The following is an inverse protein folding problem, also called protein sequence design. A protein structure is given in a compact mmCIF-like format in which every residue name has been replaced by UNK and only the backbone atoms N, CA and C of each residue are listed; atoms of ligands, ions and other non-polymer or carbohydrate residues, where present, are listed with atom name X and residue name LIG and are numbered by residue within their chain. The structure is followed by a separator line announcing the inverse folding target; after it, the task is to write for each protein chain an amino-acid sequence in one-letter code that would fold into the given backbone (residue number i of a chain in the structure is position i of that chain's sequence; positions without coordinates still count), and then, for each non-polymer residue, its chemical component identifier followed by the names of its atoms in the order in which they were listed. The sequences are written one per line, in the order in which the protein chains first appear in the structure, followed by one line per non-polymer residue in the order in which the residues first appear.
data_IF_534785939751
#
_entry.id   IF_534785939751
#
_cell.length_a   1.000
_cell.length_b   1.000
_cell.length_c   1.000
_cell.angle_alpha   90.00
_cell.angle_beta   90.00
_cell.angle_gamma   90.00
#
_symmetry.space_group_name_H-M   'P 1'
#
loop_
_entity.id
_entity.type
_entity.pdbx_description
1 polymer ?
#
# COMPACT_ATOMS: atom_id res chain seq x y z
N UNK A 1 26.67 -12.42 18.97
CA UNK A 1 25.60 -11.96 18.11
C UNK A 1 24.35 -13.26 18.16
N UNK A 2 23.45 -13.09 18.77
CA UNK A 2 22.46 -14.23 18.51
C UNK A 2 22.14 -14.34 17.14
N UNK A 3 22.07 -15.06 16.38
CA UNK A 3 21.37 -15.09 14.91
C UNK A 3 20.07 -15.83 14.78
N UNK A 4 19.24 -15.03 15.19
CA UNK A 4 18.10 -14.96 15.47
C UNK A 4 16.83 -15.67 13.67
N UNK A 5 17.51 -16.71 13.48
CA UNK A 5 16.66 -17.43 13.04
C UNK A 5 14.81 -17.88 13.36
N UNK A 6 14.47 -16.43 12.59
CA UNK A 6 12.89 -16.54 12.59
C UNK A 6 12.81 -17.32 11.65
N UNK A 7 12.05 -18.87 11.71
CA UNK A 7 11.03 -19.34 10.69
C UNK A 7 10.00 -18.56 10.65
N UNK A 8 9.78 -17.64 9.32
CA UNK A 8 8.88 -17.23 9.42
C UNK A 8 7.78 -17.76 8.42
N UNK A 9 6.32 -18.41 8.87
CA UNK A 9 5.89 -19.29 8.66
C UNK A 9 5.14 -18.28 6.96
N UNK A 10 4.26 -18.80 6.08
CA UNK A 10 4.54 -18.21 4.68
C UNK A 10 2.96 -17.69 4.98
N UNK A 11 2.61 -17.69 5.96
CA UNK A 11 0.93 -16.73 6.22
C UNK A 11 1.81 -15.19 7.03
N UNK A 12 2.76 -15.30 7.95
CA UNK A 12 3.40 -14.33 8.24
C UNK A 12 4.04 -13.66 7.44
N UNK A 13 4.85 -13.84 5.95
CA UNK A 13 5.14 -13.66 5.10
C UNK A 13 4.29 -12.40 4.31
N UNK A 14 2.87 -13.21 4.58
CA UNK A 14 2.31 -12.36 3.17
C UNK A 14 1.16 -10.98 4.17
N UNK A 15 1.19 -11.64 5.41
CA UNK A 15 0.89 -10.70 6.41
C UNK A 15 1.70 -9.21 6.01
N UNK A 16 2.91 -9.61 6.59
CA UNK A 16 4.31 -8.32 7.06
C UNK A 16 4.42 -7.60 5.59
N UNK A 17 4.57 -8.44 4.05
CA UNK A 17 3.90 -8.15 3.19
C UNK A 17 2.97 -6.96 2.70
N UNK A 18 1.49 -7.54 3.16
CA UNK A 18 0.44 -6.46 3.12
C UNK A 18 0.76 -5.63 3.74
N UNK A 19 1.55 -5.60 5.26
CA UNK A 19 1.57 -4.69 5.99
C UNK A 19 2.68 -3.50 5.81
N UNK A 20 3.31 -3.95 5.13
CA UNK A 20 4.77 -3.13 4.25
C UNK A 20 4.66 -2.07 3.17
N UNK A 21 3.32 -2.70 1.95
CA UNK A 21 3.20 -2.22 1.17
C UNK A 21 2.02 -1.03 1.75
N UNK A 22 0.75 -1.45 2.17
CA UNK A 22 0.31 -0.76 2.56
C UNK A 22 0.73 1.15 3.81
N UNK A 23 1.95 0.58 4.79
CA UNK A 23 2.81 1.54 5.08
C UNK A 23 3.44 2.65 4.06
N UNK A 24 3.81 1.45 3.06
CA UNK A 24 4.68 2.45 2.11
C UNK A 24 3.59 3.28 1.17
N UNK A 25 2.57 3.00 0.64
CA UNK A 25 1.41 3.64 0.08
C UNK A 25 0.85 4.58 0.89
N UNK A 26 0.86 4.30 1.89
CA UNK A 26 0.04 5.74 3.06
C UNK A 26 0.86 6.52 3.14
N UNK A 27 2.66 6.40 3.22
CA UNK A 27 3.50 7.19 3.33
C UNK A 27 3.82 8.25 1.97
N UNK A 28 3.47 7.30 1.12
CA UNK A 28 3.86 8.38 -0.48
C UNK A 28 2.27 8.88 -0.64
N UNK A 29 1.36 8.54 -0.32
CA UNK A 29 -0.06 9.49 -0.30
C UNK A 29 -0.28 10.82 0.43
N UNK A 30 0.82 10.56 1.86
CA UNK A 30 0.76 11.42 2.90
C UNK A 30 1.64 12.77 2.05
N UNK A 31 2.36 12.72 1.31
CA UNK A 31 3.44 13.51 0.94
C UNK A 31 2.15 14.58 0.37
N UNK A 32 3.17 16.01 0.55
CA UNK A 32 1.96 17.29 0.16
C UNK A 32 1.81 17.54 -1.39
N UNK A 33 2.51 16.71 -2.12
CA UNK A 33 2.20 16.80 -3.69
C UNK A 33 1.55 15.97 -3.96
N UNK A 34 0.70 14.52 -3.28
CA UNK A 34 -0.16 13.74 -3.64
C UNK A 34 -1.64 14.14 -3.70
N UNK A 35 -2.23 15.04 -2.46
CA UNK A 35 -3.05 15.97 -2.01
C UNK A 35 -2.88 17.18 -2.93
N UNK A 36 -4.45 17.23 -3.94
CA UNK A 36 -4.54 18.22 -4.60
C UNK A 36 -5.06 19.59 -3.24
N UNK A 37 -4.72 21.04 -3.39
CA UNK A 37 -4.85 22.06 -2.83
C UNK A 37 -3.27 21.97 -1.34
N UNK A 38 -3.79 22.86 -0.47
CA UNK A 38 -2.61 22.94 0.44
C UNK A 38 -2.49 21.88 1.72
N UNK A 39 -1.29 21.45 1.58
CA UNK A 39 -0.83 20.50 2.63
C UNK A 39 -1.00 19.47 2.43
N UNK A 40 -0.40 18.25 2.74
CA UNK A 40 -0.51 16.40 2.66
C UNK A 40 -1.90 16.09 3.33
N UNK A 41 -2.54 14.49 2.75
CA UNK A 41 -3.82 13.80 2.58
C UNK A 41 -3.30 13.67 4.29
N UNK A 42 -4.88 13.91 5.30
CA UNK A 42 -4.89 12.92 6.04
C UNK A 42 -4.34 11.45 6.40
N UNK A 43 -3.48 11.23 7.57
CA UNK A 43 -3.01 10.13 7.79
C UNK A 43 -4.13 9.21 7.65
N UNK A 44 -5.28 9.01 8.10
CA UNK A 44 -6.31 8.53 8.12
C UNK A 44 -6.64 7.88 6.77
N UNK A 45 -6.61 9.18 6.13
CA UNK A 45 -7.75 8.92 4.18
C UNK A 45 -6.59 8.35 3.83
N UNK A 46 -5.20 8.77 3.90
CA UNK A 46 -4.08 8.30 3.02
C UNK A 46 -3.92 6.76 3.54
N UNK A 47 -3.97 6.21 4.73
CA UNK A 47 -4.28 4.71 5.37
C UNK A 47 -5.34 4.11 4.90
N UNK A 48 -6.85 4.50 4.51
CA UNK A 48 -7.59 4.12 4.74
C UNK A 48 -7.86 3.58 2.63
N UNK A 49 -6.97 4.71 2.10
CA UNK A 49 -7.01 4.69 0.63
C UNK A 49 -5.92 4.08 0.13
N UNK A 50 -4.41 3.61 0.72
CA UNK A 50 -3.44 2.59 0.38
C UNK A 50 -4.21 1.44 0.88
N UNK A 51 -5.30 0.76 2.10
CA UNK A 51 -5.17 -0.55 2.00
C UNK A 51 -6.46 -0.91 1.26
N UNK A 52 -7.60 -0.08 0.93
CA UNK A 52 -8.53 0.09 0.06
C UNK A 52 -7.81 -0.45 -1.77
N UNK A 53 -6.55 0.39 -2.22
CA UNK A 53 -6.23 0.07 -3.21
C UNK A 53 -5.65 -1.42 -3.48
N UNK A 54 -4.61 -1.49 -1.73
CA UNK A 54 -3.88 -2.80 -2.59
C UNK A 54 -4.71 -4.09 -1.69
N UNK A 55 -5.93 -4.10 -1.51
CA UNK A 55 -6.95 -5.03 -1.48
C UNK A 55 -7.40 -5.27 -2.35
N UNK A 56 -7.71 -4.31 -3.60
CA UNK A 56 -8.70 -4.47 -4.27
C UNK A 56 -10.32 -4.23 -4.59
N UNK A 57 -10.31 -3.42 -3.05
CA UNK A 57 -11.59 -3.46 -2.98
C UNK A 57 -12.33 -2.22 -3.28
N UNK A 58 -11.94 -1.22 -3.62
CA UNK A 58 -12.33 0.17 -4.10
C UNK A 58 -13.64 0.90 -3.63
N UNK A 59 -13.33 0.81 -1.78
CA UNK A 59 -14.09 1.84 -0.73
C UNK A 59 -13.13 3.18 -1.16
N UNK A 60 -13.67 4.66 -0.89
CA UNK A 60 -12.65 5.57 -0.82
C UNK A 60 -13.61 6.45 0.21
N UNK A 61 -12.68 7.25 0.81
CA UNK A 61 -13.34 8.40 2.17
C UNK A 61 -13.24 9.51 1.23
N UNK A 62 -12.57 10.07 0.58
CA UNK A 62 -12.60 11.34 -0.67
C UNK A 62 -12.74 10.89 -1.87
N UNK A 63 -13.42 11.66 -2.39
CA UNK A 63 -13.81 11.42 -4.16
C UNK A 63 -12.20 11.61 -4.71
N UNK A 64 -11.79 10.19 -5.89
CA UNK A 64 -10.47 10.22 -5.92
C UNK A 64 -10.16 10.85 -6.87
N UNK A 65 -11.27 10.94 -7.75
CA UNK A 65 -10.69 12.30 -9.18
C UNK A 65 -10.32 13.65 -8.77
N UNK A 66 -11.15 14.22 -7.79
CA UNK A 66 -10.98 15.71 -6.90
C UNK A 66 -10.04 15.69 -5.98
N UNK A 67 -10.00 14.52 -5.32
CA UNK A 67 -9.27 15.02 -4.32
C UNK A 67 -7.40 15.02 -3.80
N UNK A 68 -7.06 14.10 -5.16
CA UNK A 68 -5.87 13.44 -5.61
C UNK A 68 -5.01 14.38 -6.68
N UNK A 69 -3.97 14.47 -6.62
CA UNK A 69 -3.24 14.99 -8.07
C UNK A 69 -2.80 13.50 -8.74
N UNK A 70 -2.16 14.17 -10.07
CA UNK A 70 -1.63 13.37 -11.00
C UNK A 70 -0.97 12.21 -9.89
N UNK A 71 0.30 12.79 -8.84
CA UNK A 71 0.94 11.99 -8.38
C UNK A 71 0.36 10.89 -8.00
N UNK A 72 -0.90 11.25 -6.70
CA UNK A 72 -1.79 10.44 -5.87
C UNK A 72 -2.03 9.35 -6.79
N UNK A 73 -3.26 9.50 -7.85
CA UNK A 73 -3.38 8.80 -8.71
C UNK A 73 -2.87 7.83 -9.32
N UNK A 74 -1.57 8.28 -9.61
CA UNK A 74 -0.07 6.99 -10.07
C UNK A 74 -0.31 5.88 -8.69
N UNK A 75 0.33 6.73 -7.76
CA UNK A 75 0.48 5.91 -6.69
C UNK A 75 -0.72 4.51 -6.40
N UNK A 76 -1.70 5.31 -6.04
CA UNK A 76 -3.28 4.67 -6.18
C UNK A 76 -2.82 3.45 -7.17
N UNK A 77 -3.22 3.92 -8.68
CA UNK A 77 -2.68 2.83 -9.61
C UNK A 77 -1.83 1.62 -9.23
N UNK A 78 -0.70 2.05 -8.84
CA UNK A 78 0.45 0.99 -8.74
C UNK A 78 -0.03 0.54 -7.85
N UNK A 79 -0.33 1.08 -5.97
CA UNK A 79 -1.26 0.10 -5.44
C UNK A 79 -2.28 -1.05 -6.03
N UNK A 80 -2.89 -0.66 -6.66
CA UNK A 80 -3.97 -1.78 -7.00
C UNK A 80 -3.34 -2.36 -8.34
N UNK A 81 -2.63 -2.07 -8.69
CA UNK A 81 -1.98 -3.30 -9.72
C UNK A 81 -1.02 -4.31 -8.91
N UNK A 82 0.06 -3.92 -8.04
CA UNK A 82 0.76 -4.65 -6.64
C UNK A 82 -0.36 -5.40 -5.82
N UNK A 83 -1.87 -5.21 -5.59
CA UNK A 83 -2.28 -5.48 -4.82
C UNK A 83 -3.31 -6.58 -5.80
N UNK A 84 -3.48 -6.65 -6.92
CA UNK A 84 -4.55 -7.22 -7.88
C UNK A 84 -3.39 -8.55 -8.33
N UNK A 85 -1.82 -8.06 -8.68
CA UNK A 85 -0.86 -9.51 -9.24
C UNK A 85 -1.08 -10.32 -7.82
N UNK A 86 -1.47 -9.97 -6.44
CA UNK A 86 -1.59 -10.27 -5.29
C UNK A 86 -0.03 -10.45 -4.68
N UNK A 87 -0.03 -9.92 -3.59
CA UNK A 87 1.58 -10.25 -2.60
C UNK A 87 1.42 -11.39 -2.02
N UNK A 88 0.70 -12.28 -2.04
CA UNK A 88 0.66 -13.42 -2.42
C UNK A 88 1.84 -13.95 -3.46
N UNK A 89 1.51 -13.83 -4.43
CA UNK A 89 2.24 -14.31 -5.91
C UNK A 89 3.97 -13.48 -5.90
N UNK A 90 4.08 -12.62 -5.25
CA UNK A 90 5.69 -11.75 -4.81
C UNK A 90 6.01 -12.92 -3.59
N UNK A 91 5.30 -13.24 -2.66
CA UNK A 91 5.48 -13.65 -1.19
C UNK A 91 5.88 -15.25 -1.80
N UNK A 92 5.42 -16.06 -2.59
CA UNK A 92 5.36 -17.29 -3.22
C UNK A 92 7.18 -17.20 -3.92
N UNK A 93 6.98 -16.45 -4.77
CA UNK A 93 8.16 -16.29 -5.85
C UNK A 93 9.77 -16.10 -4.85
N UNK A 94 9.30 -15.12 -3.83
CA UNK A 94 10.82 -14.86 -3.15
C UNK A 94 10.77 -16.60 -2.08
N UNK A 95 9.43 -16.75 -1.61
CA UNK A 95 9.73 -18.20 -0.75
C UNK A 95 10.36 -19.36 -1.38
N UNK A 96 10.13 -19.11 -2.85
CA UNK A 96 10.61 -20.13 -3.71
C UNK A 96 11.60 -20.33 -4.36
N UNK A 97 12.37 -19.38 -5.07
CA UNK A 97 13.64 -19.01 -5.35
C UNK A 97 14.72 -18.40 -4.08
#
# INVERSE_FOLDING_TARGET
MKKIKRRLTSSQVIILGYAATILIGTLLLCLPFAKKGAGGASFSDALFTSTSAVCVTGLVVRDTGTYWTTFGHTVILLLIQIGGVGVVTLAVTFAVF
#
